data_IF_131443157752
#
_entry.id   IF_131443157752
#
_cell.length_a   1.000
_cell.length_b   1.000
_cell.length_c   1.000
_cell.angle_alpha   90.00
_cell.angle_beta   90.00
_cell.angle_gamma   90.00
#
_symmetry.space_group_name_H-M   'P 1'
#
loop_
_entity.id
_entity.type
_entity.pdbx_description
1 polymer ?
#
# COMPACT_ATOMS: atom_id res chain seq x y z
N UNK A 1 28.51 -15.58 7.43
CA UNK A 1 27.10 -16.05 7.06
C UNK A 1 26.48 -15.62 7.54
N UNK A 2 26.42 -15.20 8.81
CA UNK A 2 24.78 -14.38 9.72
C UNK A 2 24.77 -12.98 9.49
N UNK A 3 25.71 -12.17 9.18
CA UNK A 3 25.37 -10.70 9.03
C UNK A 3 24.38 -10.38 7.34
N UNK A 4 24.27 -11.23 6.66
CA UNK A 4 23.90 -10.86 5.56
C UNK A 4 22.27 -10.90 5.57
N UNK A 5 22.23 -11.86 6.67
CA UNK A 5 20.70 -12.59 7.05
C UNK A 5 20.05 -11.79 8.21
N UNK A 6 21.03 -11.10 9.24
CA UNK A 6 20.25 -9.83 9.66
C UNK A 6 20.03 -8.34 9.19
N UNK A 7 20.13 -8.44 7.81
CA UNK A 7 20.06 -7.18 6.88
C UNK A 7 18.90 -7.31 6.25
N UNK A 8 18.47 -8.77 5.20
CA UNK A 8 17.57 -9.53 5.00
C UNK A 8 16.30 -9.60 5.81
N UNK A 9 17.06 -9.33 7.26
CA UNK A 9 15.52 -9.21 8.49
C UNK A 9 15.13 -7.61 8.95
N UNK A 10 15.96 -6.58 7.87
CA UNK A 10 15.18 -5.64 7.90
C UNK A 10 14.71 -5.33 6.48
N UNK A 11 13.95 -5.89 6.15
CA UNK A 11 13.00 -5.65 4.63
C UNK A 11 11.67 -5.80 5.30
N UNK A 12 11.08 -4.27 5.61
CA UNK A 12 9.83 -4.07 5.68
C UNK A 12 8.91 -4.38 6.84
N UNK A 13 9.92 -3.95 8.14
CA UNK A 13 9.31 -3.50 9.32
C UNK A 13 8.52 -2.21 9.36
N UNK A 14 7.42 -2.31 8.97
CA UNK A 14 6.12 -0.85 9.01
C UNK A 14 6.05 -0.74 9.78
N UNK A 15 6.84 -0.37 10.95
CA UNK A 15 6.03 0.54 12.00
C UNK A 15 5.42 1.71 11.71
N UNK A 16 4.13 2.18 12.56
CA UNK A 16 3.00 2.26 12.21
C UNK A 16 3.51 3.74 13.09
N UNK A 17 2.82 4.94 12.91
CA UNK A 17 3.36 6.09 13.45
C UNK A 17 3.16 6.24 15.20
N UNK A 18 2.72 5.36 15.77
CA UNK A 18 3.54 5.07 17.18
C UNK A 18 3.87 3.81 17.24
N UNK A 19 4.94 3.59 16.36
CA UNK A 19 6.10 2.63 16.92
C UNK A 19 5.55 1.09 16.93
N UNK A 20 4.38 0.70 16.19
CA UNK A 20 3.78 -0.96 16.63
C UNK A 20 3.69 -1.48 15.05
N UNK A 21 4.58 -2.43 15.07
CA UNK A 21 4.44 -3.15 14.32
C UNK A 21 3.18 -3.66 13.21
N UNK A 22 2.33 -3.22 12.19
CA UNK A 22 1.69 -3.27 11.52
C UNK A 22 1.62 -3.84 10.19
N UNK A 23 1.36 -5.31 10.25
CA UNK A 23 0.77 -5.64 9.18
C UNK A 23 0.10 -5.19 7.95
N UNK A 24 -1.42 -4.36 8.59
CA UNK A 24 -2.41 -3.52 7.73
C UNK A 24 -1.62 -2.89 6.72
N UNK A 25 -0.75 -1.93 7.23
CA UNK A 25 0.34 -0.77 6.80
C UNK A 25 0.71 -1.28 5.32
N UNK A 26 1.64 -2.49 5.40
CA UNK A 26 1.85 -3.13 4.88
C UNK A 26 1.31 -3.74 3.74
N UNK A 27 0.38 -4.08 3.67
CA UNK A 27 -1.41 -4.15 2.61
C UNK A 27 -1.33 -2.94 2.47
N UNK A 28 -1.79 -2.16 2.79
CA UNK A 28 -1.85 -0.95 1.90
C UNK A 28 -1.52 -0.58 1.09
N UNK A 29 0.21 -0.23 1.74
CA UNK A 29 1.40 0.77 1.07
C UNK A 29 1.46 -1.09 -0.27
N UNK A 30 1.20 -2.13 -0.29
CA UNK A 30 1.84 -2.27 -1.47
C UNK A 30 0.39 -2.91 -2.74
N UNK A 31 -0.45 -2.77 -1.56
CA UNK A 31 -2.01 -2.55 -2.25
C UNK A 31 -1.60 -0.96 -3.62
N UNK A 32 -1.46 0.07 -2.95
CA UNK A 32 -1.50 0.94 -3.42
C UNK A 32 -0.29 1.44 -4.49
N UNK A 33 0.73 0.81 -4.31
CA UNK A 33 1.83 0.23 -5.42
C UNK A 33 1.52 -0.42 -6.07
N UNK A 34 0.82 -1.30 -6.27
CA UNK A 34 0.33 -2.13 -7.09
C UNK A 34 -1.10 -1.38 -8.46
N UNK A 35 -1.46 -0.22 -7.67
CA UNK A 35 -2.97 0.28 -8.40
C UNK A 35 -1.73 1.57 -9.62
N UNK A 36 -1.00 2.08 -8.53
CA UNK A 36 -0.13 2.96 -9.59
C UNK A 36 0.82 2.44 -10.62
N UNK A 37 1.20 1.13 -10.11
CA UNK A 37 2.30 0.19 -11.39
C UNK A 37 1.26 -0.01 -12.53
N UNK A 38 -0.26 -0.77 -11.94
CA UNK A 38 -1.04 -0.41 -13.06
C UNK A 38 -1.82 0.37 -13.65
N UNK A 39 -1.81 1.53 -13.12
CA UNK A 39 -2.33 2.97 -13.74
C UNK A 39 -1.37 3.48 -14.37
N UNK A 40 0.16 3.76 -14.11
CA UNK A 40 1.07 4.16 -15.26
C UNK A 40 1.23 2.85 -16.84
N UNK A 41 1.31 1.71 -16.34
CA UNK A 41 1.27 0.70 -17.40
C UNK A 41 0.43 0.45 -18.01
N UNK A 42 -0.93 1.38 -18.03
CA UNK A 42 -2.31 1.57 -18.25
C UNK A 42 -2.07 1.98 -19.93
N UNK A 43 -1.86 1.54 -20.94
CA UNK A 43 -1.92 1.12 -22.57
C UNK A 43 -0.71 1.07 -22.64
N UNK A 44 0.14 0.62 -21.61
CA UNK A 44 1.43 0.21 -22.79
C UNK A 44 1.24 -1.28 -22.41
N UNK A 45 2.55 -1.31 -24.10
CA UNK A 45 2.75 -2.77 -24.25
C UNK A 45 3.78 -3.16 -23.96
N UNK A 46 3.42 -4.22 -22.84
CA UNK A 46 5.36 -5.18 -22.86
C UNK A 46 5.64 -6.13 -23.11
N UNK A 47 6.72 -6.46 -23.17
CA UNK A 47 7.51 -7.33 -24.36
C UNK A 47 7.26 -8.81 -23.32
N UNK A 48 7.25 -8.77 -21.85
CA UNK A 48 6.55 -10.38 -21.62
C UNK A 48 5.40 -10.60 -21.58
N UNK A 49 4.42 -9.53 -21.45
CA UNK A 49 2.57 -9.44 -20.62
C UNK A 49 2.22 -9.02 -21.42
N UNK A 50 2.45 -8.50 -22.68
CA UNK A 50 1.15 -7.78 -23.73
C UNK A 50 0.86 -6.66 -23.34
N UNK A 51 -0.38 -6.07 -24.08
CA UNK A 51 -1.06 -5.05 -24.04
C UNK A 51 -1.30 -4.95 -22.99
N UNK A 52 -1.63 -4.00 -21.64
CA UNK A 52 -1.98 -3.82 -20.66
C UNK A 52 -2.82 -3.02 -20.51
N UNK A 53 -4.26 -3.44 -20.49
CA UNK A 53 -5.43 -2.97 -20.58
C UNK A 53 -5.44 -1.35 -19.69
N UNK A 54 -6.12 -0.40 -20.93
CA UNK A 54 -6.38 0.84 -20.25
C UNK A 54 -7.08 1.07 -18.50
N UNK A 55 -6.99 1.98 -18.22
CA UNK A 55 -7.40 1.97 -16.60
C UNK A 55 -7.93 3.31 -16.71
N UNK A 56 -9.17 3.92 -17.05
CA UNK A 56 -9.83 5.10 -16.38
C UNK A 56 -9.25 5.84 -15.45
N UNK A 57 -9.08 7.15 -15.26
CA UNK A 57 -9.25 7.95 -14.17
C UNK A 57 -10.03 7.74 -13.08
N UNK A 58 -11.31 7.80 -13.19
CA UNK A 58 -12.19 7.05 -12.42
C UNK A 58 -12.23 5.96 -11.91
N UNK A 59 -11.97 4.99 -12.54
CA UNK A 59 -11.63 3.69 -11.78
C UNK A 59 -10.38 3.91 -10.72
N UNK A 60 -9.15 4.22 -11.42
CA UNK A 60 -7.85 4.64 -10.71
C UNK A 60 -8.43 5.46 -9.41
N UNK A 61 -9.22 6.44 -9.24
CA UNK A 61 -9.83 7.15 -8.01
C UNK A 61 -10.27 6.55 -6.87
N UNK A 62 -11.22 5.42 -8.05
CA UNK A 62 -12.00 4.89 -7.09
C UNK A 62 -11.09 3.54 -6.07
N UNK A 63 -9.99 2.62 -6.58
CA UNK A 63 -9.39 2.03 -6.23
C UNK A 63 -8.46 2.89 -5.14
N UNK A 64 -7.96 4.16 -5.61
CA UNK A 64 -7.20 4.91 -4.56
C UNK A 64 -7.97 5.28 -3.34
N UNK A 65 -9.04 5.78 -3.86
CA UNK A 65 -10.18 6.09 -2.59
C UNK A 65 -10.83 5.00 -1.47
N UNK A 66 -10.59 3.98 -1.89
CA UNK A 66 -10.84 2.83 -0.99
C UNK A 66 -9.82 2.37 -0.49
N UNK A 67 -8.62 2.13 -0.90
CA UNK A 67 -7.24 2.26 -0.20
C UNK A 67 -7.29 3.02 0.87
N UNK A 68 -7.45 4.32 0.94
CA UNK A 68 -7.20 5.43 1.72
C UNK A 68 -8.33 5.50 2.73
N UNK A 69 -9.67 4.63 2.40
CA UNK A 69 -10.61 4.50 3.03
C UNK A 69 -10.48 3.78 4.40
N UNK A 70 -10.16 2.57 4.06
CA UNK A 70 -9.88 1.29 4.76
C UNK A 70 -8.60 1.61 5.69
N UNK A 71 -7.62 2.43 5.08
CA UNK A 71 -6.47 3.09 6.05
C UNK A 71 -6.85 4.07 7.12
N UNK A 72 -7.88 5.32 6.47
CA UNK A 72 -8.38 5.64 8.00
C UNK A 72 -9.12 5.95 8.12
N UNK A 73 -10.50 4.37 8.11
CA UNK A 73 -11.14 3.65 8.80
C UNK A 73 -10.10 2.90 9.93
N UNK A 74 -9.12 2.65 9.98
CA UNK A 74 -8.39 1.90 11.15
C UNK A 74 -7.53 3.18 11.37
N UNK A 75 -7.14 4.10 11.20
CA UNK A 75 -7.09 5.39 12.14
C UNK A 75 -7.89 5.65 13.00
N UNK A 76 -9.22 6.47 12.72
CA UNK A 76 -10.10 6.65 13.30
C UNK A 76 -10.76 5.37 14.38
N UNK A 77 -10.84 4.39 14.24
CA UNK A 77 -11.02 3.08 15.23
C UNK A 77 -9.41 3.13 16.17
N UNK A 78 -8.36 3.39 15.70
CA UNK A 78 -7.26 3.36 16.40
C UNK A 78 -7.20 4.78 17.21
N UNK A 79 -8.41 6.11 17.21
CA UNK A 79 -8.43 7.08 17.97
C UNK A 79 -9.36 7.30 18.94
N UNK A 80 -10.43 5.68 18.59
CA UNK A 80 -11.22 5.93 20.25
C UNK A 80 -11.93 6.99 20.42
N UNK A 81 -13.49 6.98 20.77
CA UNK A 81 -14.00 8.35 21.21
C UNK A 81 -13.73 9.17 22.21
N UNK A 82 -12.40 9.09 22.68
CA UNK A 82 -11.46 9.29 23.90
C UNK A 82 -10.32 9.96 23.92
N UNK A 83 -10.09 10.47 21.98
CA UNK A 83 -9.19 11.24 21.41
C UNK A 83 -8.52 12.28 22.40
N UNK A 84 -8.23 12.54 23.94
CA UNK A 84 -7.94 13.74 24.34
C UNK A 84 -6.91 13.17 24.84
N UNK A 85 -4.99 12.78 23.90
CA UNK A 85 -4.01 12.80 24.61
C UNK A 85 -3.31 14.05 24.05
#
# INVERSE_FOLDING_TARGET
MNRLLSMLRFRLRQLDARGRESITLGFVWWSWLAVMLKFVAGGLTLPVVGAVPPMGGEEFALCVGALLAAWLGREWQARGPGGEQ
#
